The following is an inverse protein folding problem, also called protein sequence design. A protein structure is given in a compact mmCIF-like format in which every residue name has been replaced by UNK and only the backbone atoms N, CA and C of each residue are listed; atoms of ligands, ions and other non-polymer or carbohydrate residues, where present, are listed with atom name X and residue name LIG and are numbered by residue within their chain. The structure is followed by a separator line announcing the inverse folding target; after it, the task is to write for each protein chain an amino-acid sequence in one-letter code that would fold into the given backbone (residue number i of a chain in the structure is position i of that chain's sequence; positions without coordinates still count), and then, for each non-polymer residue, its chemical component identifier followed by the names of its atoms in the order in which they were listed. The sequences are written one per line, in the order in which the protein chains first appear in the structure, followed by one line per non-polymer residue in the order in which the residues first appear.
data_IF_526101452838
#
_entry.id   IF_526101452838
#
_cell.length_a   1.000
_cell.length_b   1.000
_cell.length_c   1.000
_cell.angle_alpha   90.00
_cell.angle_beta   90.00
_cell.angle_gamma   90.00
#
_symmetry.space_group_name_H-M   'P 1'
#
loop_
_entity.id
_entity.type
_entity.pdbx_description
1 polymer ?
#
# COMPACT_ATOMS: atom_id res chain seq x y z
N UNK A 1 29.35 36.86 59.52
CA UNK A 1 30.43 37.00 58.53
C UNK A 1 31.74 36.15 59.07
N UNK A 2 30.98 34.64 58.52
CA UNK A 2 32.31 33.40 58.90
C UNK A 2 33.01 32.83 57.73
N UNK A 3 34.59 33.27 57.83
CA UNK A 3 35.38 32.51 56.55
C UNK A 3 35.49 31.12 57.01
N UNK A 4 35.14 30.56 56.01
CA UNK A 4 35.48 29.37 55.64
C UNK A 4 37.06 29.02 54.86
N UNK A 5 38.04 28.90 55.54
CA UNK A 5 39.01 28.44 54.83
C UNK A 5 38.90 27.71 53.44
N UNK A 6 39.18 27.59 52.66
CA UNK A 6 39.59 27.01 51.49
C UNK A 6 41.07 26.16 51.60
N UNK A 7 41.67 24.93 52.29
CA UNK A 7 42.39 23.78 51.91
C UNK A 7 43.31 24.40 50.40
N UNK A 8 43.90 25.38 50.21
CA UNK A 8 45.02 25.18 49.40
C UNK A 8 45.45 23.98 49.32
N UNK A 9 45.58 23.01 48.34
CA UNK A 9 46.14 22.35 47.82
C UNK A 9 47.46 22.42 47.42
N UNK A 10 48.37 21.99 48.47
CA UNK A 10 49.69 22.99 48.02
C UNK A 10 50.65 21.68 46.80
N UNK A 11 51.09 22.32 45.60
CA UNK A 11 51.69 21.07 44.47
C UNK A 11 52.96 21.06 44.93
N UNK A 12 53.38 19.95 45.71
CA UNK A 12 54.71 19.41 46.27
C UNK A 12 55.27 18.74 45.11
N UNK A 13 56.25 19.57 44.22
CA UNK A 13 56.89 18.53 43.35
C UNK A 13 57.75 17.50 44.17
N UNK A 14 56.88 16.37 42.92
CA UNK A 14 58.09 15.26 43.43
C UNK A 14 59.89 15.46 43.36
N UNK A 15 60.33 15.36 44.68
CA UNK A 15 61.47 15.70 44.72
C UNK A 15 62.75 14.87 44.62
N UNK A 16 61.94 13.36 44.24
CA UNK A 16 62.63 11.99 43.84
C UNK A 16 62.82 11.52 42.62
N UNK A 17 63.39 10.65 41.96
CA UNK A 17 64.07 10.15 40.30
C UNK A 17 62.86 8.93 40.53
N UNK A 18 62.54 8.28 41.57
CA UNK A 18 62.08 7.37 41.87
C UNK A 18 60.28 7.62 42.34
N UNK A 19 59.86 8.84 42.70
CA UNK A 19 58.87 9.58 42.58
C UNK A 19 57.98 9.76 41.24
N UNK A 20 58.70 10.78 40.73
CA UNK A 20 58.79 11.02 39.35
C UNK A 20 57.91 10.09 38.13
N UNK A 21 59.03 8.83 38.17
CA UNK A 21 58.73 7.93 37.71
C UNK A 21 57.46 7.72 37.76
N UNK A 22 57.10 7.31 39.05
CA UNK A 22 55.59 6.74 39.29
C UNK A 22 54.27 7.49 38.81
N UNK A 23 54.53 9.07 39.27
CA UNK A 23 53.70 10.22 38.78
C UNK A 23 53.59 10.22 37.12
N UNK A 24 54.45 9.75 36.38
CA UNK A 24 54.48 9.76 34.98
C UNK A 24 53.94 8.37 34.51
N UNK A 25 53.90 6.94 35.19
CA UNK A 25 53.32 6.11 34.84
C UNK A 25 51.83 6.13 35.20
N UNK A 26 51.72 7.11 36.31
CA UNK A 26 49.85 7.26 36.67
C UNK A 26 49.28 8.20 35.65
N UNK A 27 49.97 9.10 35.19
CA UNK A 27 49.56 9.86 34.15
C UNK A 27 49.39 9.47 32.84
N UNK A 28 50.41 8.57 32.45
CA UNK A 28 50.08 7.58 30.96
C UNK A 28 48.62 7.01 31.52
N UNK A 29 48.42 6.15 32.51
CA UNK A 29 47.48 5.43 32.89
C UNK A 29 45.99 5.83 32.63
N UNK A 30 46.01 7.40 33.43
CA UNK A 30 45.01 8.48 33.45
C UNK A 30 44.42 8.86 31.73
N UNK A 31 45.30 8.68 31.12
CA UNK A 31 45.51 9.47 29.68
C UNK A 31 44.62 7.93 28.73
N UNK A 32 45.48 6.64 28.98
CA UNK A 32 44.92 5.58 28.04
C UNK A 32 43.52 5.32 28.68
N UNK A 33 42.88 5.76 29.83
CA UNK A 33 41.46 4.96 30.22
C UNK A 33 40.55 6.55 29.79
N UNK A 34 40.74 7.52 29.67
CA UNK A 34 40.50 9.10 29.12
C UNK A 34 40.71 9.10 27.58
N UNK A 35 41.56 8.19 26.73
CA UNK A 35 41.22 7.71 24.98
C UNK A 35 40.21 7.07 25.00
N UNK A 36 40.34 5.89 25.50
CA UNK A 36 39.28 4.58 25.85
C UNK A 36 37.83 4.92 25.96
N UNK A 37 37.83 6.17 26.65
CA UNK A 37 36.47 6.34 27.40
C UNK A 37 36.17 7.42 26.22
N UNK A 38 36.70 8.33 25.62
CA UNK A 38 36.49 9.38 24.67
C UNK A 38 35.67 8.25 22.83
N UNK A 39 36.31 7.49 22.75
CA UNK A 39 36.13 6.51 21.80
C UNK A 39 34.95 5.96 21.85
N UNK A 40 34.57 5.70 22.91
CA UNK A 40 32.99 4.72 22.95
C UNK A 40 32.30 5.86 23.46
N UNK A 41 32.70 7.45 23.65
CA UNK A 41 31.52 8.40 24.04
C UNK A 41 31.09 8.83 23.01
N UNK A 42 31.97 8.82 21.80
CA UNK A 42 32.29 9.88 20.40
C UNK A 42 31.34 8.84 19.55
N UNK A 43 31.27 7.23 19.64
CA UNK A 43 30.52 6.02 18.64
C UNK A 43 28.82 6.34 19.90
N UNK A 44 29.24 6.41 21.16
CA UNK A 44 27.70 6.41 21.31
C UNK A 44 26.91 7.76 21.30
N UNK A 45 27.47 8.72 21.32
CA UNK A 45 26.84 9.71 20.73
C UNK A 45 26.42 9.78 19.23
N UNK A 46 27.04 9.34 18.32
CA UNK A 46 26.64 9.39 17.03
C UNK A 46 25.51 8.30 17.32
N UNK A 47 25.37 6.90 17.28
CA UNK A 47 24.43 5.91 18.25
C UNK A 47 23.21 6.83 17.98
N UNK A 48 23.37 7.52 19.70
CA UNK A 48 22.20 7.87 20.12
C UNK A 48 21.99 9.28 18.72
N UNK A 49 22.78 9.75 18.16
CA UNK A 49 22.75 10.63 17.34
C UNK A 49 21.06 9.92 16.08
N UNK A 50 21.58 9.32 15.76
CA UNK A 50 20.99 8.25 14.49
C UNK A 50 19.14 7.85 15.10
N UNK A 51 19.85 7.05 16.18
CA UNK A 51 18.38 6.72 16.94
C UNK A 51 16.93 8.01 17.26
N UNK A 52 18.05 9.10 17.48
CA UNK A 52 17.56 10.56 17.48
C UNK A 52 16.33 10.92 16.60
N UNK A 53 17.32 10.36 15.33
CA UNK A 53 16.43 10.90 13.86
C UNK A 53 15.79 9.76 13.76
N UNK A 54 16.06 8.76 13.49
CA UNK A 54 14.99 7.29 13.37
C UNK A 54 13.63 7.56 14.17
N UNK A 55 14.09 7.62 15.44
CA UNK A 55 12.53 7.86 15.96
C UNK A 55 11.66 9.77 15.87
N UNK A 56 12.37 10.33 15.45
CA UNK A 56 11.78 11.79 15.00
C UNK A 56 11.62 11.29 13.54
N UNK A 57 11.48 10.65 12.87
CA UNK A 57 11.04 10.81 11.18
C UNK A 57 10.05 9.15 11.49
N UNK A 58 10.34 8.15 12.35
CA UNK A 58 9.29 7.13 12.62
C UNK A 58 7.96 7.76 13.17
N UNK A 59 8.21 9.11 14.45
CA UNK A 59 6.86 10.12 14.80
C UNK A 59 6.33 10.45 13.38
N UNK A 60 7.05 11.06 13.38
CA UNK A 60 6.68 12.32 11.74
C UNK A 60 5.46 10.58 10.80
N UNK A 61 6.28 9.93 10.32
CA UNK A 61 5.56 8.90 9.53
C UNK A 61 3.93 8.21 10.21
N UNK A 62 4.04 8.54 11.66
CA UNK A 62 3.11 7.49 12.44
C UNK A 62 2.33 9.07 12.45
N UNK A 63 2.57 10.23 12.75
CA UNK A 63 1.57 11.33 13.06
C UNK A 63 1.01 11.54 11.58
N UNK A 64 1.51 11.40 10.09
CA UNK A 64 1.27 11.59 8.89
C UNK A 64 0.14 10.64 8.76
N UNK A 65 0.30 9.51 9.03
CA UNK A 65 -0.47 8.20 9.24
C UNK A 65 -1.91 8.34 9.59
N UNK A 66 -1.71 8.68 11.02
CA UNK A 66 -2.82 9.56 11.68
C UNK A 66 -3.68 10.06 11.16
N UNK A 67 -3.42 11.49 10.63
CA UNK A 67 -3.97 12.61 10.47
C UNK A 67 -4.40 12.52 8.95
N UNK A 68 -4.01 11.59 7.89
CA UNK A 68 -4.34 11.06 6.93
C UNK A 68 -5.76 10.64 7.12
N UNK A 69 -5.72 9.40 7.49
CA UNK A 69 -6.67 8.46 8.26
C UNK A 69 -7.72 9.69 9.02
N UNK A 70 -7.70 10.33 10.19
CA UNK A 70 -8.79 11.12 10.14
C UNK A 70 -9.14 12.10 9.55
N UNK A 71 -8.42 12.34 8.62
CA UNK A 71 -9.02 13.59 7.64
C UNK A 71 -9.86 12.99 6.49
N UNK A 72 -9.15 12.07 5.98
CA UNK A 72 -9.43 11.53 4.74
C UNK A 72 -10.29 10.03 4.59
N UNK A 73 -10.14 9.10 5.03
CA UNK A 73 -10.61 7.71 5.69
C UNK A 73 -11.55 7.32 6.70
N UNK A 74 -11.50 8.26 7.70
CA UNK A 74 -12.80 8.52 8.83
C UNK A 74 -14.12 9.41 8.40
N UNK A 75 -14.05 10.37 7.33
CA UNK A 75 -14.47 11.44 7.00
C UNK A 75 -15.82 11.20 6.43
N UNK A 76 -17.30 10.74 7.01
CA UNK A 76 -18.18 10.39 5.84
C UNK A 76 -18.36 10.88 4.47
N UNK A 77 -18.25 12.17 4.38
CA UNK A 77 -18.40 13.20 3.14
C UNK A 77 -17.68 12.46 1.72
N UNK A 78 -16.67 11.32 2.42
CA UNK A 78 -16.24 10.68 1.34
C UNK A 78 -16.51 9.11 1.31
N UNK A 79 -17.61 8.39 1.80
CA UNK A 79 -18.32 7.28 2.00
C UNK A 79 -19.08 7.41 1.07
N UNK A 80 -19.20 6.90 -0.08
CA UNK A 80 -19.87 6.64 -1.41
C UNK A 80 -21.38 6.11 -0.96
N UNK A 81 -22.06 7.37 -2.09
CA UNK A 81 -23.23 7.29 -1.51
C UNK A 81 -23.97 7.05 -2.93
N UNK A 82 -23.31 7.25 -4.12
CA UNK A 82 -24.00 6.84 -5.69
C UNK A 82 -22.92 6.16 -6.05
N UNK A 83 -23.62 4.89 -7.00
CA UNK A 83 -22.43 4.30 -7.87
C UNK A 83 -23.51 4.53 -9.15
N UNK A 84 -22.79 5.10 -10.03
CA UNK A 84 -23.36 4.87 -11.21
C UNK A 84 -23.08 3.92 -12.09
N UNK A 85 -23.64 3.10 -12.70
CA UNK A 85 -23.17 1.84 -13.16
C UNK A 85 -23.56 1.91 -14.85
N UNK A 86 -23.11 2.34 -16.03
CA UNK A 86 -23.58 1.93 -17.51
C UNK A 86 -22.62 0.97 -17.80
N UNK A 87 -24.03 -0.05 -18.36
CA UNK A 87 -23.15 -1.14 -19.70
C UNK A 87 -24.21 -1.12 -20.65
N UNK A 88 -23.15 -0.91 -22.23
CA UNK A 88 -24.06 -0.96 -22.97
C UNK A 88 -24.49 -2.34 -23.40
N UNK A 89 -24.55 -3.67 -22.88
CA UNK A 89 -25.10 -4.71 -23.22
C UNK A 89 -26.28 -5.37 -21.98
N UNK A 90 -26.33 -6.46 -21.89
CA UNK A 90 -26.98 -7.54 -20.53
C UNK A 90 -26.35 -7.61 -19.35
N UNK A 91 -25.12 -7.05 -19.12
CA UNK A 91 -25.18 -6.74 -17.23
C UNK A 91 -25.38 -6.15 -16.61
N UNK A 92 -26.18 -6.99 -15.77
CA UNK A 92 -27.04 -5.83 -14.57
C UNK A 92 -25.71 -5.52 -13.51
N UNK A 93 -26.71 -4.13 -12.93
CA UNK A 93 -25.90 -3.46 -12.46
C UNK A 93 -25.40 -4.07 -11.17
N UNK A 94 -25.89 -4.88 -10.39
CA UNK A 94 -25.88 -6.08 -9.74
C UNK A 94 -24.50 -6.82 -9.52
N UNK A 95 -24.73 -7.57 -10.79
CA UNK A 95 -23.33 -8.09 -11.40
C UNK A 95 -22.03 -7.65 -11.74
N UNK A 96 -22.19 -6.43 -11.74
CA UNK A 96 -21.36 -5.63 -11.95
C UNK A 96 -20.45 -4.98 -10.50
N UNK A 97 -21.39 -4.74 -9.52
CA UNK A 97 -20.83 -4.31 -8.34
C UNK A 97 -20.58 -5.44 -7.07
N UNK A 98 -20.69 -6.59 -7.17
CA UNK A 98 -20.66 -8.10 -7.08
C UNK A 98 -19.11 -8.30 -7.45
N UNK A 99 -18.66 -7.60 -8.47
CA UNK A 99 -17.52 -8.45 -9.64
C UNK A 99 -16.99 -7.50 -8.84
N UNK A 100 -16.71 -6.07 -9.02
CA UNK A 100 -16.14 -5.17 -8.44
C UNK A 100 -15.75 -5.13 -6.88
N UNK A 101 -16.63 -5.63 -5.50
CA UNK A 101 -16.60 -6.27 -4.49
C UNK A 101 -16.55 -4.32 -4.24
N UNK A 102 -17.48 -3.59 -4.62
CA UNK A 102 -17.84 -2.40 -4.10
C UNK A 102 -19.22 -2.24 -3.77
N UNK A 103 -19.01 -1.41 -2.56
CA UNK A 103 -20.64 -1.11 -2.04
C UNK A 103 -20.70 -0.02 -1.57
N UNK A 104 -21.89 0.82 -1.35
CA UNK A 104 -22.13 1.82 -0.77
C UNK A 104 -21.65 2.06 0.81
N UNK A 105 -21.53 3.11 0.99
CA UNK A 105 -21.01 3.54 2.59
C UNK A 105 -19.11 3.17 2.57
N UNK A 106 -18.54 2.06 1.59
CA UNK A 106 -17.56 2.79 1.90
C UNK A 106 -16.49 3.68 1.43
N UNK A 107 -14.99 3.83 2.22
CA UNK A 107 -14.89 5.19 1.86
C UNK A 107 -14.05 5.02 0.15
N UNK A 108 -14.51 6.38 -0.78
CA UNK A 108 -13.78 6.49 -2.34
C UNK A 108 -12.63 6.72 -2.08
N UNK A 109 -11.69 7.03 -1.44
CA UNK A 109 -10.07 6.83 -1.39
C UNK A 109 -9.41 5.04 -1.05
N UNK A 110 -10.35 4.71 -0.45
CA UNK A 110 -9.84 3.01 0.07
C UNK A 110 -9.96 2.16 -0.45
N UNK A 111 -11.03 2.24 -1.81
CA UNK A 111 -11.22 1.62 -2.91
C UNK A 111 -9.95 1.80 -3.82
N UNK A 112 -9.66 0.50 -4.15
CA UNK A 112 -8.30 0.71 -5.42
C UNK A 112 -8.86 0.06 -7.03
N UNK A 113 -9.01 2.00 -7.61
CA UNK A 113 -9.50 1.61 -9.18
C UNK A 113 -8.92 0.56 -9.70
N UNK A 114 -7.33 0.35 -10.09
CA UNK A 114 -6.64 -0.74 -10.60
C UNK A 114 -7.31 -2.32 -9.88
N UNK A 115 -7.48 -2.77 -8.92
CA UNK A 115 -7.92 -3.67 -8.25
C UNK A 115 -9.04 -3.58 -9.08
N UNK A 116 -10.45 -2.60 -8.90
CA UNK A 116 -11.61 -3.01 -9.45
C UNK A 116 -12.03 -3.21 -10.85
N UNK A 117 -10.77 -2.42 -11.67
CA UNK A 117 -10.53 -2.76 -13.15
C UNK A 117 -10.64 -4.17 -13.83
N UNK A 118 -9.00 -4.57 -12.68
CA UNK A 118 -8.84 -6.09 -13.26
C UNK A 118 -9.67 -6.86 -12.49
N UNK A 119 -10.69 -7.02 -11.71
CA UNK A 119 -11.49 -7.77 -11.28
C UNK A 119 -12.38 -7.91 -11.87
N UNK A 120 -12.56 -6.63 -12.48
CA UNK A 120 -14.31 -6.38 -13.57
C UNK A 120 -13.29 -6.93 -14.89
N UNK A 121 -12.08 -6.80 -15.37
CA UNK A 121 -11.86 -7.64 -16.94
C UNK A 121 -11.60 -8.93 -16.97
N UNK A 122 -11.60 -10.09 -15.69
CA UNK A 122 -11.69 -11.26 -15.80
C UNK A 122 -12.76 -11.29 -15.58
N UNK A 123 -13.76 -10.62 -15.86
CA UNK A 123 -14.86 -11.32 -16.51
C UNK A 123 -14.98 -11.36 -18.17
N UNK A 124 -15.24 -12.65 -18.61
CA UNK A 124 -15.16 -13.41 -19.65
C UNK A 124 -16.14 -12.21 -20.84
N UNK A 125 -17.36 -11.53 -20.41
CA UNK A 125 -18.22 -11.05 -20.72
C UNK A 125 -17.72 -9.14 -20.67
N UNK A 126 -16.62 -8.86 -20.27
CA UNK A 126 -16.34 -7.58 -20.28
C UNK A 126 -15.17 -7.60 -21.21
N UNK A 127 -15.31 -6.55 -22.53
CA UNK A 127 -14.18 -6.40 -23.30
C UNK A 127 -13.13 -4.79 -22.15
N UNK A 128 -13.64 -3.44 -22.30
CA UNK A 128 -13.32 -2.59 -21.32
C UNK A 128 -14.06 -2.47 -20.56
N UNK A 129 -13.52 -2.36 -19.08
CA UNK A 129 -13.96 -1.37 -18.40
C UNK A 129 -13.55 0.00 -17.79
N UNK A 130 -14.04 1.29 -17.50
CA UNK A 130 -13.58 2.50 -17.88
C UNK A 130 -14.34 2.83 -15.95
N UNK A 131 -13.65 3.45 -14.81
CA UNK A 131 -13.73 3.76 -13.36
C UNK A 131 -13.16 5.07 -13.43
N UNK A 132 -14.17 6.09 -13.05
CA UNK A 132 -13.84 7.01 -12.60
C UNK A 132 -14.25 7.54 -11.28
N UNK A 133 -13.26 8.14 -10.13
CA UNK A 133 -13.83 8.52 -8.99
C UNK A 133 -14.40 10.30 -9.08
N UNK A 134 -15.66 10.76 -8.72
CA UNK A 134 -16.15 11.81 -8.43
C UNK A 134 -16.72 12.32 -7.54
N UNK A 135 -15.65 12.86 -6.67
CA UNK A 135 -15.09 13.47 -5.39
C UNK A 135 -16.74 14.12 -4.83
N UNK A 136 -17.39 14.47 -3.92
CA UNK A 136 -16.41 13.76 -2.65
C UNK A 136 -16.96 12.32 -3.13
N UNK A 137 -18.07 11.90 -3.03
CA UNK A 137 -19.07 10.75 -2.19
C UNK A 137 -19.42 9.59 -3.86
N UNK A 138 -19.19 9.89 -5.01
CA UNK A 138 -19.37 9.39 -6.41
C UNK A 138 -18.66 8.70 -6.93
N UNK A 139 -18.86 7.37 -7.62
CA UNK A 139 -18.14 6.02 -8.70
C UNK A 139 -19.28 5.55 -10.00
N UNK A 140 -18.26 6.32 -10.84
CA UNK A 140 -18.62 6.28 -12.53
C UNK A 140 -17.98 4.85 -12.55
N UNK A 141 -18.90 3.85 -12.93
CA UNK A 141 -18.60 2.33 -13.78
C UNK A 141 -18.85 2.48 -15.17
N UNK A 142 -18.28 2.69 -15.87
CA UNK A 142 -19.07 2.21 -17.48
C UNK A 142 -17.91 1.04 -17.84
N UNK A 143 -18.78 -0.08 -18.43
CA UNK A 143 -18.69 -1.37 -19.06
C UNK A 143 -18.78 -1.47 -20.46
N UNK A 144 -18.25 -1.74 -21.32
CA UNK A 144 -18.18 -2.44 -22.63
C UNK A 144 -18.03 -4.01 -22.90
N UNK A 145 -19.28 -4.58 -23.20
CA UNK A 145 -19.49 -5.48 -23.25
C UNK A 145 -19.13 -6.27 -24.58
N UNK A 146 -18.49 -7.60 -24.38
CA UNK A 146 -17.76 -8.21 -25.61
C UNK A 146 -18.79 -8.77 -26.55
N UNK A 147 -18.67 -8.58 -27.92
CA UNK A 147 -19.44 -8.86 -29.03
C UNK A 147 -19.02 -10.15 -29.36
N UNK A 148 -19.95 -11.51 -29.56
CA UNK A 148 -19.85 -12.37 -29.96
C UNK A 148 -19.75 -12.74 -31.61
N UNK A 149 -18.59 -13.27 -32.34
CA UNK A 149 -18.75 -13.29 -34.30
C UNK A 149 -19.29 -14.63 -34.06
N UNK A 150 -18.64 -15.40 -33.72
CA UNK A 150 -19.19 -16.90 -33.86
C UNK A 150 -19.74 -18.13 -32.76
N UNK A 151 -20.15 -18.92 -33.32
CA UNK A 151 -20.04 -20.35 -32.47
C UNK A 151 -19.42 -20.75 -32.46
N UNK A 152 -19.19 -21.79 -31.26
CA UNK A 152 -17.83 -23.04 -31.16
C UNK A 152 -18.99 -24.16 -30.43
N UNK A 153 -19.31 -24.99 -30.98
CA UNK A 153 -19.99 -26.25 -30.66
C UNK A 153 -18.68 -27.46 -30.58
N UNK A 154 -19.00 -28.08 -28.71
CA UNK A 154 -17.99 -29.33 -28.83
C UNK A 154 -17.87 -30.65 -30.29
N UNK A 155 -16.91 -30.81 -30.30
CA UNK A 155 -16.61 -31.67 -31.52
C UNK A 155 -17.93 -33.42 -31.22
N UNK A 156 -18.00 -33.75 -30.14
CA UNK A 156 -19.12 -34.89 -29.45
C UNK A 156 -20.41 -34.88 -30.10
N UNK A 157 -21.21 -33.00 -30.95
CA UNK A 157 -22.07 -33.36 -30.65
C UNK A 157 -22.50 -33.43 -32.28
N UNK A 158 -23.66 -34.38 -32.83
CA UNK A 158 -24.03 -34.60 -34.18
C UNK A 158 -24.41 -33.18 -34.45
N UNK A 159 -23.67 -33.10 -35.79
CA UNK A 159 -24.28 -31.64 -36.69
C UNK A 159 -25.79 -31.75 -36.81
N UNK A 160 -26.36 -32.60 -37.17
CA UNK A 160 -27.74 -32.64 -37.33
C UNK A 160 -28.71 -32.05 -36.11
N UNK A 161 -28.10 -31.67 -35.05
CA UNK A 161 -29.43 -30.92 -34.01
C UNK A 161 -28.03 -30.35 -33.10
N UNK A 162 -27.96 -28.69 -33.88
CA UNK A 162 -27.71 -27.63 -33.13
C UNK A 162 -27.96 -27.60 -31.72
N UNK A 163 -27.57 -28.00 -30.30
CA UNK A 163 -28.29 -27.92 -29.22
C UNK A 163 -27.49 -26.15 -28.55
N UNK A 164 -28.30 -25.34 -28.35
CA UNK A 164 -27.48 -23.84 -28.07
C UNK A 164 -26.68 -24.03 -26.92
N UNK A 165 -27.81 -24.79 -25.64
CA UNK A 165 -27.40 -25.06 -24.24
C UNK A 165 -25.30 -25.43 -24.40
N UNK A 166 -24.80 -26.35 -24.88
CA UNK A 166 -24.12 -26.53 -24.80
C UNK A 166 -22.83 -25.79 -25.41
N UNK A 167 -23.51 -24.80 -26.53
CA UNK A 167 -22.48 -23.87 -27.19
C UNK A 167 -22.05 -22.97 -26.49
N UNK A 168 -20.58 -22.74 -27.05
CA UNK A 168 -19.93 -21.32 -26.46
C UNK A 168 -19.79 -20.37 -27.89
N UNK A 169 -20.13 -19.00 -27.45
CA UNK A 169 -19.96 -18.18 -28.24
C UNK A 169 -18.51 -17.44 -28.20
N UNK A 170 -17.95 -17.07 -29.09
CA UNK A 170 -16.03 -16.64 -29.62
C UNK A 170 -16.49 -15.67 -29.95
N UNK A 171 -15.69 -14.44 -29.55
CA UNK A 171 -15.15 -13.59 -29.92
C UNK A 171 -13.84 -13.55 -30.54
N UNK A 172 -13.79 -12.26 -31.02
CA UNK A 172 -12.28 -12.11 -32.11
C UNK A 172 -11.23 -12.31 -31.91
N UNK A 173 -11.59 -12.52 -30.48
CA UNK A 173 -10.22 -11.96 -29.55
C UNK A 173 -9.82 -13.55 -28.98
N UNK A 174 -10.94 -14.53 -29.67
CA UNK A 174 -11.00 -15.89 -29.38
C UNK A 174 -10.97 -16.25 -28.06
N UNK A 175 -11.71 -15.44 -26.94
CA UNK A 175 -12.28 -15.89 -25.55
C UNK A 175 -13.78 -16.21 -25.74
N UNK A 176 -13.94 -17.29 -25.29
CA UNK A 176 -15.16 -17.96 -25.18
C UNK A 176 -16.17 -17.11 -24.01
N UNK A 177 -17.65 -17.52 -24.48
CA UNK A 177 -18.28 -16.67 -23.57
C UNK A 177 -19.57 -17.74 -23.17
N UNK A 178 -19.76 -18.63 -22.38
CA UNK A 178 -21.26 -18.99 -21.73
C UNK A 178 -22.01 -18.30 -21.81
N UNK A 179 -23.43 -18.91 -23.21
CA UNK A 179 -24.82 -18.11 -22.99
C UNK A 179 -25.23 -18.36 -21.96
N UNK A 180 -25.80 -17.38 -21.31
CA UNK A 180 -27.16 -17.61 -20.15
C UNK A 180 -28.15 -17.10 -20.90
N UNK A 181 -28.49 -16.37 -21.80
CA UNK A 181 -29.96 -16.14 -22.48
C UNK A 181 -29.49 -16.02 -24.05
N UNK A 182 -30.07 -16.53 -24.77
CA UNK A 182 -30.26 -16.84 -26.27
C UNK A 182 -30.70 -15.46 -26.59
N UNK A 183 -29.80 -14.38 -26.86
CA UNK A 183 -30.34 -13.29 -27.97
C UNK A 183 -30.22 -13.30 -29.31
N UNK A 184 -31.52 -12.90 -29.84
CA UNK A 184 -32.08 -13.28 -30.67
C UNK A 184 -30.93 -12.97 -32.22
N UNK A 185 -29.81 -11.69 -31.81
CA UNK A 185 -29.22 -11.42 -32.55
C UNK A 185 -27.77 -12.09 -32.91
N UNK A 186 -28.09 -13.32 -31.91
CA UNK A 186 -26.80 -13.87 -32.11
C UNK A 186 -27.18 -15.54 -32.81
N UNK A 187 -28.50 -15.78 -33.11
CA UNK A 187 -28.66 -16.85 -33.41
C UNK A 187 -28.24 -16.93 -35.31
N UNK A 188 -28.22 -16.12 -35.91
CA UNK A 188 -27.64 -16.13 -36.93
C UNK A 188 -26.11 -15.81 -37.17
N UNK A 189 -25.54 -16.14 -36.54
CA UNK A 189 -24.06 -16.42 -35.92
C UNK A 189 -23.15 -17.26 -36.93
N UNK A 190 -22.52 -17.50 -37.27
CA UNK A 190 -21.72 -18.60 -37.96
C UNK A 190 -20.77 -19.31 -37.32
#
# INVERSE_FOLDING_TARGET
MILQKRQRKQNKRASTSKQRKRQHLLDVKVRAKKVAARRTQSVLLTVCGFILIASVLGGIAFGAKRILNALFFANSDYALKAIEVTSDGNLTRETILRAAHVAEGKNIFSISLPKVQEELGALPQVEESRIQRILPNKLTISIQERRPVAWVVPPDVNVATFNFENAYLVDRRGILLKTKSLAPEYLGLP
#
